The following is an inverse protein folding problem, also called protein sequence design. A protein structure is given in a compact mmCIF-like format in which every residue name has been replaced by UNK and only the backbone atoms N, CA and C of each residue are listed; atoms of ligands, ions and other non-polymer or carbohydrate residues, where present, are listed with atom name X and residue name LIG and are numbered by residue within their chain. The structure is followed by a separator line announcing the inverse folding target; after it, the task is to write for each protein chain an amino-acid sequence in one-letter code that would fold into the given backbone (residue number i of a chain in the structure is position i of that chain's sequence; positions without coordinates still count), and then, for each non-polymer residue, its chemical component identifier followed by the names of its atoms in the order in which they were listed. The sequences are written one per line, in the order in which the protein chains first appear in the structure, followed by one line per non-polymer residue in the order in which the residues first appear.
data_IF_793093526516
#
_entry.id   IF_793093526516
#
_cell.length_a   1.000
_cell.length_b   1.000
_cell.length_c   1.000
_cell.angle_alpha   90.00
_cell.angle_beta   90.00
_cell.angle_gamma   90.00
#
_symmetry.space_group_name_H-M   'P 1'
#
loop_
_entity.id
_entity.type
_entity.pdbx_description
1 polymer ?
#
# COMPACT_ATOMS: atom_id res chain seq x y z
N UNK A 1 2.90 -8.23 34.26
CA UNK A 1 2.27 -8.12 32.61
C UNK A 1 2.07 -6.52 33.29
N UNK A 2 2.88 -5.97 31.62
CA UNK A 2 2.40 -4.76 31.58
C UNK A 2 1.24 -4.57 30.26
N UNK A 3 0.33 -3.85 30.87
CA UNK A 3 -1.02 -3.94 29.54
C UNK A 3 -0.81 -1.92 29.61
N UNK A 4 0.24 -1.33 29.15
CA UNK A 4 -0.09 -0.37 28.70
C UNK A 4 -1.32 0.06 27.87
N UNK A 5 -2.14 0.61 28.49
CA UNK A 5 -3.91 0.46 27.79
C UNK A 5 -4.01 1.62 26.68
N UNK A 6 -3.36 0.99 25.27
CA UNK A 6 -3.62 1.79 24.44
C UNK A 6 -4.90 2.45 24.04
N UNK A 7 -6.05 2.74 25.17
CA UNK A 7 -6.96 3.44 24.52
C UNK A 7 -7.05 4.89 24.59
N UNK A 8 -6.47 5.32 25.01
CA UNK A 8 -5.93 6.62 24.83
C UNK A 8 -5.56 6.86 23.56
N UNK A 9 -4.83 5.99 22.77
CA UNK A 9 -4.44 6.00 21.58
C UNK A 9 -5.52 5.78 20.24
N UNK A 10 -6.02 4.53 20.57
CA UNK A 10 -7.96 4.34 20.17
C UNK A 10 -8.73 5.27 20.21
N UNK A 11 -8.92 6.45 21.05
CA UNK A 11 -9.49 7.80 21.01
C UNK A 11 -9.54 8.89 20.12
N UNK A 12 -7.93 9.05 19.79
CA UNK A 12 -7.42 10.30 19.38
C UNK A 12 -8.26 9.93 17.78
N UNK A 13 -8.46 8.64 17.00
CA UNK A 13 -8.81 8.12 15.83
C UNK A 13 -10.00 8.40 16.05
N UNK A 14 -11.20 8.26 17.14
CA UNK A 14 -12.73 8.80 17.08
C UNK A 14 -12.73 10.42 16.83
N UNK A 15 -11.94 11.33 16.26
CA UNK A 15 -11.91 12.56 15.56
C UNK A 15 -11.72 12.24 14.24
N UNK A 16 -11.50 11.12 13.67
CA UNK A 16 -11.78 10.73 12.18
C UNK A 16 -13.48 10.45 11.49
N UNK A 17 -13.96 11.40 10.29
CA UNK A 17 -14.92 10.62 9.57
C UNK A 17 -14.79 9.27 9.36
N UNK A 18 -16.08 8.52 9.39
CA UNK A 18 -16.44 7.06 8.89
C UNK A 18 -15.86 7.33 7.62
N UNK A 19 -14.90 5.95 7.11
CA UNK A 19 -14.43 5.97 5.51
C UNK A 19 -15.73 6.48 4.57
N UNK A 20 -15.36 6.49 3.68
CA UNK A 20 -16.53 7.06 2.38
C UNK A 20 -16.56 5.21 2.11
N UNK A 21 -18.00 5.04 1.44
CA UNK A 21 -18.64 3.93 0.78
C UNK A 21 -17.22 3.56 -0.39
N UNK A 22 -17.55 2.05 -0.63
CA UNK A 22 -16.38 1.74 -1.61
C UNK A 22 -17.78 1.70 -2.38
N UNK A 23 -16.89 2.33 -3.73
CA UNK A 23 -18.30 2.01 -4.97
C UNK A 23 -17.02 1.17 -6.23
N UNK A 24 -16.51 0.95 -6.36
CA UNK A 24 -14.99 0.53 -7.64
C UNK A 24 -14.81 -1.14 -6.70
N UNK A 25 -15.03 -2.15 -7.80
CA UNK A 25 -14.19 -3.59 -7.32
C UNK A 25 -12.85 -3.36 -7.69
N UNK A 26 -12.65 -4.93 -7.07
CA UNK A 26 -10.87 -5.08 -7.06
C UNK A 26 -10.40 -4.85 -8.76
N UNK A 27 -11.12 -5.37 -9.22
CA UNK A 27 -11.04 -6.02 -10.62
C UNK A 27 -10.75 -4.73 -11.69
N UNK A 28 -12.03 -3.80 -11.44
CA UNK A 28 -11.74 -2.55 -12.21
C UNK A 28 -11.21 -1.41 -11.46
N UNK A 29 -10.54 -1.68 -10.21
CA UNK A 29 -9.40 -0.69 -9.77
C UNK A 29 -8.44 -1.60 -10.35
N UNK A 30 -7.83 -2.77 -10.57
CA UNK A 30 -6.73 -3.43 -11.15
C UNK A 30 -6.46 -3.23 -12.71
N UNK A 31 -7.36 -3.16 -13.83
CA UNK A 31 -6.97 -2.58 -14.95
C UNK A 31 -6.85 -1.46 -14.91
N UNK A 32 -7.15 0.21 -14.07
CA UNK A 32 -6.75 1.16 -14.30
C UNK A 32 -5.14 1.38 -13.66
N UNK A 33 -4.35 0.28 -12.81
CA UNK A 33 -3.34 0.51 -12.52
C UNK A 33 -2.44 -0.60 -12.59
N UNK A 34 -2.97 -1.40 -13.40
CA UNK A 34 -2.37 -2.43 -14.25
C UNK A 34 -0.67 -2.08 -15.31
N UNK A 35 -1.07 -1.02 -15.75
CA UNK A 35 -0.48 -0.87 -16.91
C UNK A 35 0.66 0.56 -16.17
N UNK A 36 0.38 0.61 -15.03
CA UNK A 36 1.49 1.61 -13.95
C UNK A 36 2.82 0.82 -13.67
N UNK A 37 2.20 -0.69 -13.13
CA UNK A 37 3.03 -1.48 -12.65
C UNK A 37 4.26 -1.62 -13.19
N UNK A 38 5.79 -0.86 -12.27
CA UNK A 38 6.90 -1.28 -12.93
C UNK A 38 7.60 -2.17 -12.05
N UNK A 39 8.46 -2.65 -13.37
CA UNK A 39 9.42 -3.82 -13.07
C UNK A 39 10.89 -3.21 -12.93
N UNK A 40 11.44 -3.29 -11.70
CA UNK A 40 13.17 -2.64 -11.89
C UNK A 40 13.98 -3.54 -11.15
N UNK A 41 15.34 -4.01 -11.99
CA UNK A 41 16.16 -5.02 -11.42
C UNK A 41 16.71 -4.49 -10.05
N UNK A 42 16.74 -5.28 -9.04
CA UNK A 42 17.62 -4.89 -7.76
C UNK A 42 18.42 -5.59 -7.48
N UNK A 43 19.46 -5.41 -6.91
CA UNK A 43 20.06 -6.84 -5.77
C UNK A 43 19.39 -6.75 -4.69
N UNK A 44 19.21 -8.08 -4.30
CA UNK A 44 18.64 -8.51 -2.92
C UNK A 44 19.83 -9.30 -2.23
N UNK A 45 20.09 -8.91 -1.43
CA UNK A 45 21.21 -9.63 -0.40
C UNK A 45 20.23 -10.50 0.32
N UNK A 46 20.61 -12.32 -0.18
CA UNK A 46 20.80 -13.31 0.12
C UNK A 46 21.08 -14.03 0.96
N UNK A 47 20.79 -14.07 2.09
CA UNK A 47 21.30 -14.71 3.66
C UNK A 47 21.83 -16.11 3.27
N UNK A 48 21.38 -16.97 2.88
CA UNK A 48 21.23 -18.71 2.29
C UNK A 48 22.47 -18.47 1.64
N UNK A 49 22.61 -17.86 0.45
CA UNK A 49 23.86 -18.05 -0.39
C UNK A 49 24.98 -16.96 0.45
N UNK A 50 25.02 -15.99 0.69
CA UNK A 50 25.72 -15.18 1.21
C UNK A 50 26.38 -14.04 0.20
N UNK A 51 25.20 -13.88 -0.44
CA UNK A 51 25.66 -12.72 -1.56
C UNK A 51 24.71 -11.91 -2.39
N UNK A 52 24.70 -11.24 -2.78
CA UNK A 52 23.67 -10.32 -3.29
C UNK A 52 23.61 -11.29 -5.00
N UNK A 53 22.00 -11.30 -5.04
CA UNK A 53 21.47 -11.87 -6.09
C UNK A 53 20.58 -10.91 -6.89
N UNK A 54 20.38 -10.85 -8.15
CA UNK A 54 19.85 -9.57 -9.17
C UNK A 54 18.52 -10.24 -9.20
N UNK A 55 17.81 -9.84 -8.62
CA UNK A 55 16.31 -9.98 -8.74
C UNK A 55 15.14 -8.53 -9.40
N UNK A 56 13.82 -8.74 -9.75
CA UNK A 56 13.00 -7.99 -10.32
C UNK A 56 12.30 -7.51 -8.91
N UNK A 57 11.81 -6.52 -8.62
CA UNK A 57 11.49 -5.55 -7.67
C UNK A 57 9.68 -4.79 -8.67
N UNK A 58 8.83 -5.55 -8.60
CA UNK A 58 7.71 -4.96 -8.74
C UNK A 58 7.31 -4.20 -8.28
N UNK A 59 6.84 -3.22 -8.76
CA UNK A 59 6.45 -1.68 -7.90
C UNK A 59 5.17 -1.33 -8.20
N UNK A 60 4.61 0.00 -7.80
CA UNK A 60 3.33 0.63 -8.09
C UNK A 60 3.25 1.82 -7.35
N UNK A 61 3.54 3.14 -7.81
CA UNK A 61 3.51 4.29 -7.06
C UNK A 61 1.87 4.68 -6.85
N UNK A 62 1.47 4.52 -7.88
CA UNK A 62 -0.02 4.35 -7.95
C UNK A 62 -1.36 3.83 -7.49
N UNK A 63 -2.62 4.08 -6.57
CA UNK A 63 -3.40 3.84 -6.29
C UNK A 63 -4.91 4.21 -6.68
N UNK A 64 -5.67 3.07 -6.25
CA UNK A 64 -6.97 4.25 -6.98
C UNK A 64 -7.95 4.20 -5.63
N UNK A 65 -8.18 5.04 -5.47
CA UNK A 65 -9.45 5.55 -4.55
C UNK A 65 -10.77 4.39 -4.48
N UNK A 66 -10.93 4.16 -3.31
CA UNK A 66 -11.57 3.41 -3.49
C UNK A 66 -13.25 3.37 -3.59
N UNK A 67 -13.39 4.87 -3.33
CA UNK A 67 -14.62 5.80 -3.37
C UNK A 67 -14.94 6.62 -4.55
N UNK A 68 -14.08 6.61 -5.31
CA UNK A 68 -14.06 7.92 -6.64
C UNK A 68 -13.71 7.06 -7.78
N UNK A 69 -13.06 6.21 -7.88
CA UNK A 69 -12.15 5.41 -8.24
C UNK A 69 -11.02 6.47 -9.13
N UNK A 70 -10.59 7.78 -8.96
CA UNK A 70 -9.30 8.06 -9.38
C UNK A 70 -8.00 7.52 -8.76
N UNK A 71 -6.83 7.22 -10.03
CA UNK A 71 -5.90 7.27 -9.61
C UNK A 71 -4.78 8.03 -9.11
N UNK A 72 -4.77 7.93 -7.56
CA UNK A 72 -3.35 8.86 -6.74
C UNK A 72 -2.10 8.27 -6.90
N UNK A 73 -1.43 9.02 -6.49
CA UNK A 73 0.13 8.76 -6.54
C UNK A 73 0.05 8.56 -4.71
N UNK A 74 0.74 7.38 -4.35
CA UNK A 74 0.53 7.20 -3.14
C UNK A 74 1.54 7.67 -1.91
N UNK A 75 2.80 8.32 -2.59
CA UNK A 75 3.55 9.08 -1.97
C UNK A 75 3.02 10.18 -1.63
N UNK A 76 1.80 10.84 -2.14
CA UNK A 76 0.84 12.31 -2.04
C UNK A 76 0.04 12.37 -1.06
N UNK A 77 -0.49 10.97 -0.45
CA UNK A 77 -1.23 10.82 0.63
C UNK A 77 -0.70 10.50 2.20
#
# INVERSE_FOLDING_TARGET
MNFIGNVEFLEMFNTYSPAEKITVSFEAAFEKIAEMIELKPVYVYDSSQQKYVLCGKIDCKYGVNASTGDVIMLDEI
#
